data_IF_557750354827
#
_entry.id   IF_557750354827
#
_cell.length_a   1.000
_cell.length_b   1.000
_cell.length_c   1.000
_cell.angle_alpha   90.00
_cell.angle_beta   90.00
_cell.angle_gamma   90.00
#
_symmetry.space_group_name_H-M   'P 1'
#
loop_
_entity.id
_entity.type
_entity.pdbx_description
1 polymer ?
#
# COMPACT_ATOMS: atom_id res chain seq x y z
N UNK A 1 -17.41 -23.86 -30.87
CA UNK A 1 -17.43 -23.09 -29.61
C UNK A 1 -17.74 -23.09 -28.47
N UNK A 2 -17.02 -22.92 -27.41
CA UNK A 2 -17.86 -22.86 -25.87
C UNK A 2 -17.85 -21.74 -25.45
N UNK A 3 -18.92 -20.85 -25.53
CA UNK A 3 -19.52 -19.72 -23.86
C UNK A 3 -18.22 -20.55 -22.65
N UNK A 4 -16.95 -19.85 -22.84
CA UNK A 4 -16.11 -19.77 -21.52
C UNK A 4 -16.04 -18.31 -20.86
N UNK A 5 -16.97 -16.95 -21.26
CA UNK A 5 -17.48 -16.37 -20.27
C UNK A 5 -18.11 -16.10 -18.88
N UNK A 6 -17.98 -17.39 -18.38
CA UNK A 6 -17.79 -17.47 -16.79
C UNK A 6 -17.64 -16.19 -16.68
N UNK A 7 -17.80 -15.09 -16.52
CA UNK A 7 -17.86 -13.70 -15.80
C UNK A 7 -17.11 -14.20 -14.59
N UNK A 8 -15.58 -14.06 -14.81
CA UNK A 8 -14.66 -14.54 -13.02
C UNK A 8 -14.75 -13.43 -12.48
N UNK A 9 -15.86 -13.35 -11.36
CA UNK A 9 -16.31 -12.98 -10.45
C UNK A 9 -15.04 -12.66 -9.36
N UNK A 10 -13.80 -11.36 -9.63
CA UNK A 10 -12.94 -11.18 -8.32
C UNK A 10 -13.58 -11.07 -6.98
N UNK A 11 -13.59 -11.66 -6.03
CA UNK A 11 -14.07 -10.80 -4.70
C UNK A 11 -13.22 -9.88 -4.10
N UNK A 12 -13.66 -8.86 -3.37
CA UNK A 12 -12.33 -7.81 -2.66
C UNK A 12 -11.47 -8.46 -2.28
N UNK A 13 -10.43 -8.23 -2.05
CA UNK A 13 -9.13 -8.67 -1.89
C UNK A 13 -8.64 -7.70 -0.96
N UNK A 14 -7.32 -7.86 -0.12
CA UNK A 14 -6.48 -6.46 0.55
C UNK A 14 -5.49 -6.46 -0.76
N UNK A 15 -5.34 -5.34 -1.44
CA UNK A 15 -4.42 -5.17 -1.96
C UNK A 15 -2.95 -5.03 -1.29
N UNK A 16 -2.89 -4.06 -0.11
CA UNK A 16 -1.73 -4.00 0.61
C UNK A 16 -2.21 -3.27 2.05
N UNK A 17 -1.50 -3.30 2.93
CA UNK A 17 -1.72 -2.83 4.26
C UNK A 17 -0.02 -2.09 4.61
N UNK A 18 -0.42 -1.08 5.49
CA UNK A 18 0.88 -0.93 6.24
C UNK A 18 0.63 -0.03 7.74
N UNK A 19 1.70 -0.30 8.35
CA UNK A 19 1.40 0.43 9.91
C UNK A 19 2.66 1.28 9.59
N UNK A 20 2.51 2.44 10.19
CA UNK A 20 3.73 3.60 9.66
C UNK A 20 3.80 4.92 11.39
N UNK A 21 4.73 5.03 11.25
CA UNK A 21 4.66 5.86 12.61
C UNK A 21 5.89 7.37 12.23
N UNK A 22 4.81 8.52 11.99
CA UNK A 22 5.86 9.58 11.51
C UNK A 22 6.91 9.95 12.40
N UNK A 23 7.03 9.15 14.05
CA UNK A 23 8.16 9.47 14.76
C UNK A 23 8.78 9.30 14.36
N UNK A 24 9.41 7.89 13.61
CA UNK A 24 10.68 7.40 13.42
C UNK A 24 11.08 7.84 12.38
N UNK A 25 10.90 8.34 11.71
CA UNK A 25 11.63 9.37 10.11
C UNK A 25 10.71 10.99 10.27
N UNK A 26 11.16 11.87 10.85
CA UNK A 26 10.94 12.96 11.00
C UNK A 26 11.17 14.12 9.53
N UNK A 27 11.82 13.46 8.85
CA UNK A 27 12.19 14.43 8.18
C UNK A 27 11.96 13.43 6.70
N UNK A 28 11.40 14.21 5.59
CA UNK A 28 11.20 13.58 3.90
C UNK A 28 12.02 12.90 3.89
N UNK A 29 13.46 12.44 3.80
CA UNK A 29 14.78 12.29 4.17
C UNK A 29 14.86 10.43 4.33
N UNK A 30 13.61 10.67 5.63
CA UNK A 30 13.43 9.46 6.50
C UNK A 30 12.24 8.56 6.22
N UNK A 31 11.38 9.17 5.43
CA UNK A 31 9.98 8.02 5.18
C UNK A 31 10.01 7.24 5.26
N UNK A 32 11.54 6.22 4.69
CA UNK A 32 10.74 5.12 4.73
C UNK A 32 11.12 4.05 5.72
N UNK A 33 12.00 4.58 7.39
CA UNK A 33 12.09 4.58 8.37
C UNK A 33 10.65 4.83 8.85
N UNK A 34 10.08 5.56 8.83
CA UNK A 34 8.22 5.57 9.42
C UNK A 34 7.85 4.36 9.19
N UNK A 35 7.93 3.33 8.21
CA UNK A 35 7.33 2.13 7.94
C UNK A 35 7.47 0.99 8.49
N UNK A 36 6.96 0.75 9.90
CA UNK A 36 7.13 -0.41 10.88
C UNK A 36 7.11 -1.61 9.84
N UNK A 37 5.50 -1.87 9.47
CA UNK A 37 5.06 -3.24 8.71
C UNK A 37 4.62 -2.69 7.26
N UNK A 38 5.07 -3.61 6.41
CA UNK A 38 3.88 -3.38 4.88
C UNK A 38 4.30 -4.62 4.72
N UNK A 39 2.63 -4.85 3.68
CA UNK A 39 2.78 -6.03 3.05
C UNK A 39 1.70 -5.80 1.59
N UNK A 40 1.79 -6.22 0.08
CA UNK A 40 0.88 -6.12 -0.56
C UNK A 40 0.87 -7.69 -1.35
N UNK A 41 -0.39 -7.78 -2.43
CA UNK A 41 -0.50 -9.02 -2.86
C UNK A 41 0.53 -8.69 -4.22
N UNK A 42 1.41 -7.93 -4.63
CA UNK A 42 2.56 -8.15 -5.45
C UNK A 42 3.70 -8.12 -5.03
N UNK A 43 3.88 -7.90 -3.35
CA UNK A 43 5.26 -8.80 -2.54
C UNK A 43 4.67 -9.97 -2.00
N UNK A 44 3.55 -10.29 -2.01
CA UNK A 44 3.57 -11.97 -2.16
C UNK A 44 3.68 -12.72 -3.15
N UNK A 45 3.60 -12.53 -4.25
CA UNK A 45 3.41 -13.38 -5.32
C UNK A 45 4.85 -13.04 -6.02
N UNK A 46 5.50 -11.94 -5.31
CA UNK A 46 6.95 -12.12 -6.02
C UNK A 46 8.07 -13.28 -5.22
N UNK A 47 7.60 -12.83 -3.83
CA UNK A 47 7.96 -13.56 -2.88
C UNK A 47 8.20 -14.85 -3.35
N UNK A 48 6.79 -16.14 -3.75
CA UNK A 48 6.74 -17.27 -4.56
C UNK A 48 7.72 -17.33 -5.58
N UNK A 49 7.62 -16.68 -6.32
CA UNK A 49 8.65 -16.46 -7.57
C UNK A 49 9.76 -16.32 -7.43
N UNK A 50 10.42 -15.77 -6.12
CA UNK A 50 11.71 -15.01 -5.92
C UNK A 50 12.57 -16.99 -5.93
N UNK A 51 11.68 -17.68 -5.86
CA UNK A 51 12.21 -19.15 -5.92
C UNK A 51 12.76 -19.86 -7.57
N UNK A 52 12.65 -18.82 -8.71
CA UNK A 52 13.20 -19.41 -9.63
C UNK A 52 14.20 -18.47 -10.51
N UNK A 53 14.12 -17.08 -10.28
CA UNK A 53 15.08 -16.29 -11.65
C UNK A 53 15.73 -14.73 -11.17
N UNK A 54 17.05 -14.79 -11.11
CA UNK A 54 17.67 -13.68 -10.59
C UNK A 54 17.97 -12.39 -11.34
N UNK A 55 16.37 -11.56 -11.35
CA UNK A 55 16.63 -9.96 -11.95
C UNK A 55 15.93 -9.23 -11.13
N UNK A 56 16.22 -9.19 -9.42
CA UNK A 56 15.53 -8.54 -8.20
C UNK A 56 15.39 -7.35 -8.01
N UNK A 57 16.99 -6.64 -8.12
CA UNK A 57 17.37 -5.07 -8.10
C UNK A 57 16.30 -4.12 -8.51
N UNK A 58 16.02 -4.17 -9.61
CA UNK A 58 15.14 -3.13 -9.91
C UNK A 58 13.86 -3.09 -9.69
N UNK A 59 12.96 -4.65 -9.88
CA UNK A 59 11.74 -4.49 -9.28
C UNK A 59 11.80 -4.44 -7.57
N UNK A 60 12.90 -4.67 -6.87
CA UNK A 60 12.80 -4.55 -5.41
C UNK A 60 12.94 -3.11 -5.49
N UNK A 61 13.27 -2.04 -5.85
CA UNK A 61 13.88 -0.45 -5.86
C UNK A 61 11.77 -0.18 -6.57
N UNK A 62 11.42 -0.97 -7.64
CA UNK A 62 10.16 -0.31 -7.78
C UNK A 62 8.84 -0.53 -6.84
N UNK A 63 8.94 -1.84 -5.58
CA UNK A 63 8.37 -2.05 -4.85
C UNK A 63 8.30 -0.87 -3.94
N UNK A 64 9.74 -0.73 -3.55
CA UNK A 64 9.83 0.56 -2.38
C UNK A 64 9.27 1.49 -2.81
N UNK A 65 9.53 2.28 -4.06
CA UNK A 65 8.93 3.29 -4.60
C UNK A 65 7.49 3.50 -4.43
N UNK A 66 6.92 2.46 -4.60
CA UNK A 66 5.46 1.93 -4.65
C UNK A 66 5.11 2.43 -3.13
N UNK A 67 5.75 1.50 -2.38
CA UNK A 67 5.48 2.09 -0.92
C UNK A 67 5.50 3.02 -0.21
N UNK A 68 7.04 3.68 -0.69
CA UNK A 68 6.73 5.15 -0.26
C UNK A 68 5.58 6.14 -1.06
N UNK A 69 5.18 6.08 -2.22
CA UNK A 69 3.87 6.84 -2.59
C UNK A 69 2.79 6.16 -1.58
N UNK A 70 2.49 5.06 -1.50
CA UNK A 70 1.37 5.48 -0.90
C UNK A 70 1.40 5.22 0.39
N UNK A 71 2.36 5.82 1.27
CA UNK A 71 2.22 6.14 2.63
C UNK A 71 2.54 7.98 2.56
N UNK A 72 3.63 7.87 1.28
CA UNK A 72 3.18 9.94 1.60
C UNK A 72 1.45 10.50 0.22
N UNK A 73 0.90 9.08 0.32
CA UNK A 73 -0.71 9.77 -0.25
C UNK A 73 -1.44 9.70 0.90
N UNK A 74 -0.97 8.82 1.50
CA UNK A 74 -1.84 8.73 2.76
C UNK A 74 -1.17 9.73 4.32
N UNK A 75 -0.39 10.13 4.42
CA UNK A 75 0.17 11.53 5.02
C UNK A 75 -0.69 12.88 4.30
N UNK A 76 -0.39 13.06 3.20
CA UNK A 76 -0.85 14.20 2.15
C UNK A 76 -2.28 14.39 2.68
N UNK A 77 -3.54 13.30 2.67
CA UNK A 77 -4.65 12.97 2.91
C UNK A 77 -5.62 13.08 4.33
N UNK A 78 -4.16 12.80 5.10
CA UNK A 78 -4.18 12.82 6.37
C UNK A 78 -4.17 14.41 6.91
N UNK A 79 -3.18 15.43 6.53
CA UNK A 79 -3.06 16.59 6.30
C UNK A 79 -3.67 17.79 5.67
N UNK A 80 -5.31 16.75 4.32
CA UNK A 80 -6.00 17.38 3.52
C UNK A 80 -6.97 17.21 4.79
N UNK A 81 -7.22 16.01 5.20
CA UNK A 81 -8.79 15.83 5.49
C UNK A 81 -8.59 16.63 7.37
N UNK A 82 -7.65 16.95 7.61
CA UNK A 82 -7.48 17.58 9.33
C UNK A 82 -8.42 18.46 8.93
N UNK A 83 -9.08 19.65 8.29
CA UNK A 83 -10.14 19.86 7.85
C UNK A 83 -11.70 19.36 8.05
N UNK A 84 -12.10 18.34 7.81
CA UNK A 84 -12.97 17.31 7.82
C UNK A 84 -12.75 16.09 8.62
N UNK A 85 -13.50 16.13 9.51
CA UNK A 85 -13.58 15.40 10.82
C UNK A 85 -14.38 13.61 9.95
N UNK A 86 -13.64 12.56 10.05
CA UNK A 86 -14.31 11.32 9.66
C UNK A 86 -13.86 11.22 7.66
N UNK A 87 -13.15 10.42 6.78
CA UNK A 87 -13.67 10.15 5.81
C UNK A 87 -12.71 8.75 5.62
N UNK A 88 -13.66 8.31 5.14
CA UNK A 88 -13.21 6.74 4.42
C UNK A 88 -13.08 7.37 3.38
N UNK A 89 -12.55 6.91 2.04
CA UNK A 89 -12.46 7.88 0.68
C UNK A 89 -12.90 6.74 -0.05
N UNK A 90 -13.59 6.27 -0.45
CA UNK A 90 -14.21 5.65 -1.78
C UNK A 90 -13.24 6.08 -2.90
N UNK A 91 -11.88 5.38 -3.44
CA UNK A 91 -11.88 5.42 -4.95
C UNK A 91 -12.80 4.37 -5.60
N UNK A 92 -13.04 4.83 -7.14
CA UNK A 92 -13.75 4.01 -8.05
C UNK A 92 -13.82 2.38 -8.52
N UNK A 93 -12.13 2.13 -7.53
CA UNK A 93 -11.53 0.39 -7.62
C UNK A 93 -11.14 0.16 -6.04
N UNK A 94 -10.49 1.11 -5.06
CA UNK A 94 -10.81 0.67 -3.99
C UNK A 94 -10.92 1.49 -3.31
N UNK A 95 -11.52 0.91 -1.62
CA UNK A 95 -11.77 1.44 -0.39
C UNK A 95 -10.44 1.60 0.52
N UNK A 96 -10.03 2.83 0.74
CA UNK A 96 -8.70 3.02 1.45
C UNK A 96 -9.43 3.68 2.93
N UNK A 97 -8.83 2.72 3.77
CA UNK A 97 -8.98 3.11 5.32
C UNK A 97 -7.82 3.47 6.34
N UNK A 98 -7.66 4.81 6.52
CA UNK A 98 -6.32 5.40 7.62
C UNK A 98 -7.09 5.16 9.20
N UNK A 99 -6.52 4.80 9.88
CA UNK A 99 -6.95 4.44 11.35
C UNK A 99 -5.54 4.77 12.23
N UNK A 100 -5.94 5.58 12.99
CA UNK A 100 -4.71 5.98 14.03
C UNK A 100 -4.73 5.02 15.10
N UNK A 101 -4.21 4.87 15.93
CA UNK A 101 -4.26 3.64 17.12
C UNK A 101 -3.29 4.54 18.05
N UNK A 102 -2.60 4.80 18.04
CA UNK A 102 -1.95 5.98 19.13
C UNK A 102 -2.09 7.63 18.85
N UNK A 103 -1.97 8.39 19.54
CA UNK A 103 -1.76 9.76 18.84
C UNK A 103 -0.20 10.01 18.52
N UNK A 104 -0.19 10.55 17.26
CA UNK A 104 1.67 10.79 17.07
C UNK A 104 1.61 12.02 17.12
#
# INVERSE_FOLDING_TARGET
>A
MPDSDLTSVVPAQLSFLAIYSPLLGPTDESIGDQVVFYTSRTERSRRNERSAVGNDDAKLTEGQNERLRQIGLAQGMVSFARFESQRLQRLNKAEMVLQEFFPG
#
